data_IF_158238084076
#
_entry.id   IF_158238084076
#
_cell.length_a   1.000
_cell.length_b   1.000
_cell.length_c   1.000
_cell.angle_alpha   90.00
_cell.angle_beta   90.00
_cell.angle_gamma   90.00
#
_symmetry.space_group_name_H-M   'P 1'
#
loop_
_entity.id
_entity.type
_entity.pdbx_description
1 polymer ?
#
# COMPACT_ATOMS: atom_id res chain seq x y z
N UNK A 1 19.41 11.81 34.83
CA UNK A 1 19.97 10.62 33.90
C UNK A 1 20.68 11.10 32.19
N UNK A 2 21.53 11.24 31.98
CA UNK A 2 22.25 11.89 30.29
C UNK A 2 21.79 10.96 29.15
N UNK A 3 20.84 11.39 28.18
CA UNK A 3 20.65 10.24 27.35
C UNK A 3 21.77 10.48 26.25
N UNK A 4 23.00 9.52 26.18
CA UNK A 4 24.40 9.40 25.49
C UNK A 4 24.30 9.22 23.95
N UNK A 5 22.66 8.76 23.63
CA UNK A 5 22.53 7.82 22.35
C UNK A 5 21.20 8.20 21.69
N UNK A 6 20.57 8.82 20.86
CA UNK A 6 19.07 8.59 20.19
C UNK A 6 19.41 9.02 19.21
N UNK A 7 18.05 8.04 18.33
CA UNK A 7 17.54 8.11 16.87
C UNK A 7 16.47 8.67 16.71
N UNK A 8 15.93 9.80 16.06
CA UNK A 8 14.82 9.89 15.61
C UNK A 8 14.23 9.43 14.14
N UNK A 9 13.31 9.01 14.51
CA UNK A 9 12.64 8.10 13.09
C UNK A 9 11.03 9.03 13.24
N UNK A 10 11.11 10.03 11.71
CA UNK A 10 9.70 10.34 11.86
C UNK A 10 9.41 10.20 10.25
N UNK A 11 7.72 10.27 9.90
CA UNK A 11 7.68 9.97 8.49
C UNK A 11 6.29 11.34 8.71
N UNK A 12 6.52 11.68 6.97
CA UNK A 12 5.75 12.90 7.00
C UNK A 12 5.47 12.80 5.50
N UNK A 13 3.87 12.76 4.95
CA UNK A 13 3.73 13.10 3.35
C UNK A 13 4.45 14.21 2.79
N UNK A 14 5.23 13.54 1.56
CA UNK A 14 5.55 15.28 0.39
C UNK A 14 4.18 16.21 0.14
N UNK A 15 3.20 15.75 -0.10
CA UNK A 15 2.70 16.28 -0.40
C UNK A 15 1.47 17.23 0.52
N UNK A 16 2.60 17.66 1.57
CA UNK A 16 1.57 18.11 2.84
C UNK A 16 2.71 19.01 3.80
N UNK A 17 4.31 19.31 3.30
CA UNK A 17 5.19 19.92 3.57
C UNK A 17 4.70 21.09 3.59
N UNK A 18 4.09 21.85 2.59
CA UNK A 18 4.07 23.09 1.93
C UNK A 18 2.87 24.36 2.72
N UNK A 19 1.69 22.70 3.08
CA UNK A 19 0.58 23.16 3.93
C UNK A 19 1.45 23.25 5.93
N UNK A 20 2.86 22.60 5.96
CA UNK A 20 3.17 22.28 7.63
C UNK A 20 4.57 23.52 7.63
N UNK A 21 4.66 24.32 7.51
CA UNK A 21 5.49 25.21 7.98
C UNK A 21 6.85 25.22 9.15
N UNK A 22 5.94 24.70 9.97
CA UNK A 22 6.83 23.99 11.29
C UNK A 22 8.03 22.91 11.13
N UNK A 23 7.51 21.61 10.18
CA UNK A 23 7.84 20.45 9.96
C UNK A 23 9.30 21.22 8.72
N UNK A 24 8.95 22.28 7.93
CA UNK A 24 9.83 22.66 6.79
C UNK A 24 10.92 22.98 7.87
N UNK A 25 10.87 24.23 8.92
CA UNK A 25 11.89 24.81 9.77
C UNK A 25 12.02 24.07 10.49
N UNK A 26 12.50 22.57 11.19
CA UNK A 26 12.63 21.83 11.31
C UNK A 26 13.59 21.00 11.23
N UNK A 27 12.98 20.62 9.31
CA UNK A 27 13.79 19.98 8.83
C UNK A 27 15.09 20.69 8.09
N UNK A 28 15.13 22.25 8.18
CA UNK A 28 15.78 22.84 7.55
C UNK A 28 17.05 23.36 9.05
N UNK A 29 16.39 23.55 10.34
CA UNK A 29 17.42 23.29 11.02
C UNK A 29 18.07 22.15 11.80
N UNK A 30 17.73 21.23 11.30
CA UNK A 30 18.04 19.64 10.90
C UNK A 30 19.86 19.91 10.40
N UNK A 31 19.61 20.41 9.52
CA UNK A 31 20.51 20.55 8.33
C UNK A 31 21.19 21.83 8.61
N UNK A 32 21.16 22.51 9.36
CA UNK A 32 21.88 23.95 9.53
C UNK A 32 22.57 23.54 10.84
N UNK A 33 22.04 22.73 11.64
CA UNK A 33 22.75 22.26 12.93
C UNK A 33 24.00 20.95 12.00
N UNK A 34 24.16 20.26 10.92
CA UNK A 34 24.83 19.44 10.38
C UNK A 34 24.46 18.43 10.62
N UNK A 35 23.23 17.80 11.78
CA UNK A 35 22.77 16.32 11.59
C UNK A 35 22.65 16.09 10.76
N UNK A 36 23.30 14.59 10.98
CA UNK A 36 23.32 13.46 9.77
C UNK A 36 21.43 12.74 9.37
N UNK A 37 20.99 13.53 8.66
CA UNK A 37 20.18 12.59 8.49
C UNK A 37 19.90 11.41 7.20
N UNK A 38 18.54 10.86 7.15
CA UNK A 38 18.39 9.88 6.04
C UNK A 38 17.29 9.73 6.00
N UNK A 39 17.02 10.61 4.11
CA UNK A 39 15.54 10.45 3.68
C UNK A 39 15.34 9.30 3.19
N UNK A 40 14.13 8.65 3.28
CA UNK A 40 14.14 7.24 2.73
C UNK A 40 12.13 7.94 1.75
N UNK A 41 12.53 8.18 0.94
CA UNK A 41 10.98 8.12 0.15
C UNK A 41 10.46 6.83 -0.01
N UNK A 42 9.16 6.63 0.49
CA UNK A 42 8.18 5.66 0.62
C UNK A 42 7.17 5.35 -0.89
N UNK A 43 7.59 4.86 -1.75
CA UNK A 43 6.61 5.19 -3.02
C UNK A 43 5.63 4.16 -2.82
N UNK A 44 4.82 3.96 -3.84
CA UNK A 44 3.90 3.29 -4.23
C UNK A 44 4.72 1.58 -4.37
N UNK A 45 4.34 0.52 -4.00
CA UNK A 45 4.65 -1.01 -4.07
C UNK A 45 5.14 -1.32 -5.53
N UNK A 46 5.75 -1.93 -6.29
CA UNK A 46 5.64 -2.69 -7.63
C UNK A 46 4.53 -3.46 -8.26
N UNK A 47 4.31 -3.44 -9.13
CA UNK A 47 3.12 -4.54 -9.86
C UNK A 47 4.16 -5.76 -9.46
N UNK A 48 5.07 -6.21 -9.55
CA UNK A 48 5.17 -7.35 -9.01
C UNK A 48 5.38 -7.83 -7.43
N UNK A 49 5.50 -6.62 -6.66
CA UNK A 49 5.30 -6.87 -5.57
C UNK A 49 3.62 -6.80 -4.77
N UNK A 50 2.84 -6.16 -5.69
CA UNK A 50 1.42 -6.42 -5.52
C UNK A 50 1.04 -8.15 -5.99
N UNK A 51 1.69 -8.45 -6.49
CA UNK A 51 1.68 -9.83 -7.03
C UNK A 51 1.90 -11.06 -6.37
N UNK A 52 3.44 -10.71 -5.51
CA UNK A 52 3.94 -11.66 -4.60
C UNK A 52 2.85 -11.31 -3.23
N UNK A 53 2.64 -9.91 -2.88
CA UNK A 53 1.50 -9.58 -1.44
C UNK A 53 0.15 -10.24 -1.83
N UNK A 54 -0.46 -10.56 -3.08
CA UNK A 54 -1.27 -11.23 -3.23
C UNK A 54 -1.68 -12.14 -2.88
N UNK A 55 -0.19 -12.64 -3.64
CA UNK A 55 0.09 -14.62 -3.92
C UNK A 55 -0.15 -15.23 -2.60
N UNK A 56 0.54 -14.37 -1.55
CA UNK A 56 0.83 -14.57 -0.14
C UNK A 56 -0.43 -14.59 0.85
N UNK A 57 -1.38 -13.61 0.47
CA UNK A 57 -2.73 -13.56 1.06
C UNK A 57 -3.74 -14.49 0.95
N UNK A 58 -3.69 -14.89 -0.19
CA UNK A 58 -4.68 -15.50 -0.64
C UNK A 58 -4.42 -17.25 -0.72
N UNK A 59 -2.92 -17.30 -0.60
CA UNK A 59 -1.94 -18.31 -0.41
C UNK A 59 -2.11 -19.67 -1.70
N UNK A 60 -2.07 -18.80 -3.07
CA UNK A 60 -2.59 -19.55 -4.05
C UNK A 60 -1.02 -18.66 -4.74
N UNK A 61 -0.59 -19.79 -5.64
CA UNK A 61 0.82 -19.40 -6.48
C UNK A 61 0.74 -18.17 -7.46
N UNK A 62 1.34 -17.61 -7.77
CA UNK A 62 1.33 -16.40 -8.50
C UNK A 62 1.10 -16.40 -9.95
N UNK A 63 1.13 -17.58 -10.72
CA UNK A 63 0.44 -17.67 -11.91
C UNK A 63 -0.91 -17.81 -11.91
N UNK A 64 -1.42 -18.23 -10.92
CA UNK A 64 -2.89 -18.41 -11.11
C UNK A 64 -3.55 -16.87 -10.09
N UNK A 65 -2.90 -16.18 -9.58
CA UNK A 65 -3.30 -15.03 -9.15
C UNK A 65 -2.81 -13.73 -9.57
N UNK A 66 -2.38 -13.76 -10.49
CA UNK A 66 -2.02 -13.26 -12.02
C UNK A 66 -2.85 -11.98 -12.41
N UNK A 67 -4.46 -12.71 -12.67
CA UNK A 67 -5.19 -11.72 -12.98
C UNK A 67 -5.70 -10.99 -12.23
N UNK A 68 -5.68 -11.48 -10.99
CA UNK A 68 -6.70 -10.77 -9.72
C UNK A 68 -5.43 -9.75 -9.02
N UNK A 69 -4.32 -9.96 -9.13
CA UNK A 69 -3.15 -8.94 -8.86
C UNK A 69 -3.13 -7.95 -9.64
N UNK A 70 -3.42 -8.17 -11.17
CA UNK A 70 -3.12 -7.03 -12.24
C UNK A 70 -4.53 -6.78 -12.03
N UNK A 71 -5.65 -6.74 -12.00
CA UNK A 71 -6.79 -5.91 -11.60
C UNK A 71 -6.26 -4.42 -10.52
N UNK A 72 -5.90 -5.51 -8.89
CA UNK A 72 -5.60 -4.89 -7.86
C UNK A 72 -4.75 -3.82 -8.33
N UNK A 73 -3.44 -4.12 -8.93
CA UNK A 73 -2.40 -2.59 -9.19
C UNK A 73 -3.28 -1.62 -9.86
N UNK A 74 -3.66 -2.16 -11.21
CA UNK A 74 -4.52 -1.46 -11.86
C UNK A 74 -4.98 0.14 -11.13
N UNK A 75 -5.92 -1.05 -10.39
CA UNK A 75 -7.25 0.03 -9.74
C UNK A 75 -6.44 1.18 -8.49
N UNK A 76 -5.44 0.49 -7.54
CA UNK A 76 -4.55 1.33 -6.67
C UNK A 76 -3.59 2.07 -6.91
N UNK A 77 -3.02 1.79 -8.39
CA UNK A 77 -1.72 2.28 -8.75
C UNK A 77 -0.10 1.88 -7.48
N UNK A 78 -0.43 0.48 -7.33
CA UNK A 78 0.55 0.02 -6.28
C UNK A 78 0.50 1.19 -4.88
N UNK A 79 -0.60 1.69 -4.16
CA UNK A 79 -0.49 2.29 -3.12
C UNK A 79 -0.90 1.45 -2.11
N UNK A 80 0.09 0.85 -1.27
CA UNK A 80 -0.18 -0.68 -0.47
C UNK A 80 -1.33 0.21 0.95
N UNK A 81 -2.13 1.15 1.19
CA UNK A 81 -3.33 1.75 1.80
C UNK A 81 -4.34 1.12 1.02
N UNK A 82 -4.52 1.80 -0.62
CA UNK A 82 -5.28 1.19 -1.06
C UNK A 82 -5.50 -0.41 -1.90
N UNK A 83 -4.81 -1.01 -1.86
CA UNK A 83 -4.39 -2.43 -2.30
C UNK A 83 -5.33 -3.20 -0.87
N UNK A 84 -4.70 -2.97 0.37
CA UNK A 84 -5.43 -3.24 1.54
C UNK A 84 -6.59 -2.92 1.20
N UNK A 85 -6.98 -1.38 1.23
CA UNK A 85 -8.86 -0.76 1.58
C UNK A 85 -9.73 -1.98 0.23
N UNK A 86 -8.50 -2.13 -0.81
CA UNK A 86 -9.63 -2.73 -2.31
C UNK A 86 -9.70 -4.23 -1.65
N UNK A 87 -8.78 -4.64 -1.32
CA UNK A 87 -9.20 -5.99 -0.85
C UNK A 87 -10.16 -6.06 0.42
N UNK A 88 -10.09 -5.23 1.22
CA UNK A 88 -11.10 -5.33 2.25
C UNK A 88 -12.79 -5.28 1.51
N UNK A 89 -13.03 -4.00 0.82
CA UNK A 89 -13.81 -4.05 -0.35
C UNK A 89 -14.34 -5.05 -0.95
N UNK A 90 -13.64 -5.65 -1.28
CA UNK A 90 -14.32 -7.36 -2.68
C UNK A 90 -14.24 -8.19 -1.74
N UNK A 91 -13.90 -8.32 -0.32
CA UNK A 91 -14.24 -9.17 0.82
C UNK A 91 -15.82 -8.66 1.41
N UNK A 92 -15.79 -8.00 1.91
CA UNK A 92 -17.03 -7.01 2.46
C UNK A 92 -18.20 -7.03 1.63
N UNK A 93 -17.77 -6.97 -0.05
CA UNK A 93 -18.76 -6.85 -1.35
C UNK A 93 -19.19 -8.63 -1.45
N UNK A 94 -18.73 -9.44 -1.16
CA UNK A 94 -18.26 -11.03 -1.03
C UNK A 94 -17.95 -11.56 -2.25
N UNK A 95 -16.98 -10.41 -3.26
CA UNK A 95 -16.70 -10.38 -4.26
C UNK A 95 -15.27 -11.66 -4.53
N UNK A 96 -14.64 -11.78 -3.23
CA UNK A 96 -13.60 -12.17 -2.67
C UNK A 96 -13.96 -13.27 -1.70
N UNK A 97 -14.38 -14.79 -2.05
CA UNK A 97 -14.69 -15.77 -0.98
C UNK A 97 -14.29 -17.05 -0.53
N UNK A 98 -14.03 -17.24 0.55
CA UNK A 98 -12.84 -18.26 1.11
C UNK A 98 -13.75 -19.43 0.98
N UNK A 99 -13.52 -20.59 -0.32
CA UNK A 99 -14.24 -21.83 -0.83
C UNK A 99 -13.93 -22.98 0.18
N UNK A 100 -15.00 -23.18 1.46
CA UNK A 100 -14.58 -24.52 2.12
C UNK A 100 -14.52 -25.66 1.61
N UNK A 101 -15.40 -25.75 0.83
CA UNK A 101 -15.20 -27.05 -0.27
C UNK A 101 -13.84 -27.58 -0.98
N UNK A 102 -13.28 -26.41 -1.74
CA UNK A 102 -11.92 -26.82 -2.25
C UNK A 102 -10.76 -25.84 -1.50
N UNK A 103 -10.70 -25.45 0.02
CA UNK A 103 -10.13 -24.76 0.92
C UNK A 103 -9.10 -24.11 -0.10
N UNK A 104 -9.80 -22.77 -0.47
CA UNK A 104 -8.94 -21.87 -1.61
C UNK A 104 -9.74 -20.74 -1.60
N UNK A 105 -9.15 -19.51 -2.22
CA UNK A 105 -9.79 -18.28 -2.34
C UNK A 105 -10.84 -17.90 -3.70
N UNK A 106 -11.49 -17.68 -4.06
CA UNK A 106 -12.52 -17.25 -5.41
C UNK A 106 -12.61 -16.20 -5.28
N UNK A 107 -12.45 -15.77 -6.63
CA UNK A 107 -13.07 -14.20 -7.16
C UNK A 107 -13.65 -14.39 -8.43
N UNK A 108 -14.69 -13.51 -8.65
CA UNK A 108 -15.17 -13.34 -9.90
C UNK A 108 -14.68 -12.34 -10.79
N UNK A 109 -13.76 -12.54 -11.72
CA UNK A 109 -13.71 -11.67 -12.99
C UNK A 109 -14.76 -11.09 -13.44
N UNK A 110 -15.77 -11.14 -13.57
CA UNK A 110 -16.57 -10.15 -14.40
C UNK A 110 -16.94 -9.51 -13.00
N UNK A 111 -17.15 -9.29 -12.01
CA UNK A 111 -17.73 -8.21 -10.62
C UNK A 111 -16.53 -7.80 -10.77
N UNK A 112 -15.27 -7.90 -10.38
CA UNK A 112 -14.16 -7.51 -10.68
C UNK A 112 -13.27 -6.33 -11.89
N UNK A 113 -14.07 -6.55 -12.91
CA UNK A 113 -14.12 -5.63 -13.73
C UNK A 113 -15.74 -4.49 -13.78
N UNK A 114 -16.10 -4.81 -13.21
CA UNK A 114 -17.63 -3.68 -12.95
C UNK A 114 -17.01 -2.90 -11.80
N UNK A 115 -16.51 -3.53 -11.00
CA UNK A 115 -16.58 -2.51 -9.40
C UNK A 115 -14.77 -1.41 -10.29
N UNK A 116 -14.22 -2.22 -10.82
CA UNK A 116 -13.24 -1.00 -11.21
C UNK A 116 -13.36 -0.34 -12.44
N UNK A 117 -14.80 -0.18 -12.99
CA UNK A 117 -15.73 0.94 -14.23
C UNK A 117 -16.29 1.80 -13.06
N UNK A 118 -17.11 1.43 -12.02
CA UNK A 118 -17.89 2.05 -11.18
C UNK A 118 -17.04 2.90 -10.60
N UNK A 119 -16.12 2.84 -9.57
CA UNK A 119 -15.69 4.15 -8.54
C UNK A 119 -14.99 4.72 -9.73
N UNK A 120 -15.43 5.45 -10.77
CA UNK A 120 -14.50 6.04 -11.23
C UNK A 120 -15.57 7.62 -11.61
N UNK A 121 -15.91 7.73 -10.52
CA UNK A 121 -17.18 9.23 -10.29
C UNK A 121 -16.78 9.60 -9.11
#
# INVERSE_FOLDING_TARGET
MEINHFLFIASYRDNEIDDTPSLVAFLEELKRKDITTTDINVGCISRRDVSELISDTINLPQHLTKSFSDIIYKKTGGNALFVTQFLQSLWDEELLVYSLECNVWEWDKFWMMLVCLWQRR
#
